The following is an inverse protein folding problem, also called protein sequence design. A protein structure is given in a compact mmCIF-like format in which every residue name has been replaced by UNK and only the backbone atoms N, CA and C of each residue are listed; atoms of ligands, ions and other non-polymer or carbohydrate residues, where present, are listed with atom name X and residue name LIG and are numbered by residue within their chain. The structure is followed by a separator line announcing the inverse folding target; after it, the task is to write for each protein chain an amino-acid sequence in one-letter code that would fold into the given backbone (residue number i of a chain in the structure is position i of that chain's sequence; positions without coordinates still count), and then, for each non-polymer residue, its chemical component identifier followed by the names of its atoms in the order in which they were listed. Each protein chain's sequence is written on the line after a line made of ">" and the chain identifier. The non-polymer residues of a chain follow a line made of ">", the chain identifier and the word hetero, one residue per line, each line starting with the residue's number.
data_IF_143911239452
#
_entry.id   IF_143911239452
#
_cell.length_a   1.000
_cell.length_b   1.000
_cell.length_c   1.000
_cell.angle_alpha   90.00
_cell.angle_beta   90.00
_cell.angle_gamma   90.00
#
_symmetry.space_group_name_H-M   'P 1'
#
loop_
_entity.id
_entity.type
_entity.pdbx_description
1 polymer ?
#
# COMPACT_ATOMS: atom_id res chain seq x y z
N UNK A 1 -13.10 22.36 17.30
CA UNK A 1 -13.74 21.55 17.23
C UNK A 1 -14.28 20.82 18.47
N UNK A 2 -15.63 20.22 18.96
CA UNK A 2 -15.91 19.95 19.56
C UNK A 2 -16.51 18.50 19.65
N UNK A 3 -16.23 17.72 20.53
CA UNK A 3 -16.75 16.50 20.56
C UNK A 3 -17.68 15.72 21.40
N UNK A 4 -18.66 15.04 21.24
CA UNK A 4 -19.92 15.14 21.77
C UNK A 4 -19.62 13.67 22.81
N UNK A 5 -19.59 13.19 23.78
CA UNK A 5 -19.81 11.87 24.32
C UNK A 5 -20.78 11.70 25.23
N UNK A 6 -21.82 11.18 24.57
CA UNK A 6 -23.07 10.80 25.22
C UNK A 6 -24.17 11.01 24.21
N UNK A 7 -25.44 9.86 23.64
CA UNK A 7 -25.91 10.05 22.64
C UNK A 7 -27.41 10.42 23.01
N UNK A 8 -27.37 11.97 23.69
CA UNK A 8 -28.83 13.06 23.85
C UNK A 8 -29.29 13.57 21.98
N UNK A 9 -28.67 13.40 21.27
CA UNK A 9 -29.65 13.57 20.00
C UNK A 9 -29.52 12.41 18.89
N UNK A 10 -28.18 11.22 19.11
CA UNK A 10 -27.92 10.42 18.32
C UNK A 10 -26.69 10.39 17.40
N UNK A 11 -26.64 9.71 16.31
CA UNK A 11 -25.11 9.96 15.57
C UNK A 11 -25.70 11.02 14.46
N UNK A 12 -25.28 12.09 14.67
CA UNK A 12 -25.30 13.13 13.41
C UNK A 12 -24.61 13.09 12.60
N UNK A 13 -25.13 12.88 11.22
CA UNK A 13 -24.00 13.25 9.91
C UNK A 13 -24.97 14.25 9.28
N UNK A 14 -23.81 14.85 8.70
CA UNK A 14 -24.26 16.03 7.56
C UNK A 14 -24.00 17.34 8.18
N UNK A 15 -24.89 18.21 6.97
CA UNK A 15 -24.84 19.62 7.48
C UNK A 15 -26.21 19.92 8.53
N UNK A 16 -25.77 20.63 9.08
CA UNK A 16 -26.84 21.79 10.31
C UNK A 16 -26.43 23.02 10.25
N UNK A 17 -26.52 23.99 9.39
CA UNK A 17 -26.51 25.17 9.10
C UNK A 17 -24.98 25.86 8.78
N UNK A 18 -24.14 26.64 10.13
CA UNK A 18 -22.63 26.30 9.75
C UNK A 18 -21.95 25.31 10.12
N UNK A 19 -22.06 24.64 10.85
CA UNK A 19 -21.61 23.02 11.49
C UNK A 19 -21.69 22.03 10.32
N UNK A 20 -20.78 21.19 10.42
CA UNK A 20 -20.84 19.52 9.71
C UNK A 20 -20.39 19.06 10.76
N UNK A 21 -21.44 17.77 10.93
CA UNK A 21 -21.62 16.35 11.66
C UNK A 21 -20.82 15.10 11.07
N UNK A 22 -19.89 14.01 11.88
CA UNK A 22 -19.69 13.43 11.38
C UNK A 22 -19.58 12.11 12.82
N UNK A 23 -19.90 11.08 12.37
CA UNK A 23 -19.82 10.20 13.21
C UNK A 23 -18.51 9.46 12.77
N UNK A 24 -17.46 8.82 13.86
CA UNK A 24 -16.50 8.30 13.70
C UNK A 24 -16.23 7.17 14.63
N UNK A 25 -16.47 5.76 14.82
CA UNK A 25 -16.06 5.05 15.62
C UNK A 25 -16.75 5.19 17.32
N UNK A 26 -18.13 5.61 16.72
CA UNK A 26 -19.16 6.03 18.07
C UNK A 26 -19.33 7.54 18.32
N UNK A 27 -18.27 8.05 17.95
CA UNK A 27 -18.24 9.47 18.24
C UNK A 27 -18.41 10.49 17.71
N UNK A 28 -19.40 11.55 17.73
CA UNK A 28 -19.65 12.57 16.89
C UNK A 28 -18.85 13.81 17.14
N UNK A 29 -18.58 14.14 16.12
CA UNK A 29 -17.49 15.08 16.07
C UNK A 29 -18.34 16.15 15.29
N UNK A 30 -18.17 17.17 15.86
CA UNK A 30 -18.99 18.37 14.93
C UNK A 30 -17.67 19.41 14.85
N UNK A 31 -17.69 20.31 13.44
CA UNK A 31 -16.70 21.08 13.53
C UNK A 31 -17.23 22.23 12.54
N UNK A 32 -16.91 23.36 12.97
CA UNK A 32 -17.40 25.10 12.32
C UNK A 32 -17.29 24.92 11.04
N UNK A 33 -17.96 25.05 9.95
CA UNK A 33 -17.62 25.31 8.23
C UNK A 33 -17.27 27.05 7.87
N UNK A 34 -15.83 27.10 7.60
CA UNK A 34 -15.54 28.48 6.88
C UNK A 34 -16.27 29.14 6.35
N UNK A 35 -17.07 30.52 6.37
CA UNK A 35 -18.55 31.06 5.35
C UNK A 35 -17.62 31.09 4.04
N UNK A 36 -16.26 31.68 3.97
CA UNK A 36 -15.61 31.77 2.35
C UNK A 36 -14.57 31.10 3.01
N UNK A 37 -13.51 30.32 1.83
CA UNK A 37 -11.92 29.81 1.96
C UNK A 37 -11.68 30.26 0.32
N UNK A 38 -10.10 30.99 0.25
CA UNK A 38 -9.71 31.29 -0.83
C UNK A 38 -9.31 29.94 -1.21
N UNK A 39 -8.77 29.55 -2.18
CA UNK A 39 -8.60 28.20 -2.45
C UNK A 39 -6.79 28.82 -3.17
N UNK A 40 -5.47 28.17 -2.35
CA UNK A 40 -4.22 28.60 -2.63
C UNK A 40 -3.58 27.12 -3.54
N UNK A 41 -3.43 28.45 -4.65
CA UNK A 41 -3.27 27.70 -6.01
C UNK A 41 -1.25 27.75 -5.87
N UNK A 42 -0.33 28.52 -5.13
CA UNK A 42 0.85 28.09 -5.23
C UNK A 42 1.46 27.22 -4.95
N UNK A 43 3.00 26.95 -6.52
CA UNK A 43 3.35 26.03 -6.14
C UNK A 43 3.66 24.65 -5.27
N UNK A 44 3.97 25.36 -4.64
CA UNK A 44 4.23 24.45 -2.97
C UNK A 44 2.77 23.67 -2.35
N UNK A 45 1.65 24.47 -2.41
CA UNK A 45 0.51 23.44 -2.50
C UNK A 45 -0.18 23.01 -3.31
N UNK A 46 0.19 23.05 -4.56
CA UNK A 46 -0.24 22.26 -5.66
C UNK A 46 1.01 21.03 -5.46
N UNK A 47 2.18 21.22 -5.26
CA UNK A 47 3.11 20.01 -5.04
C UNK A 47 2.47 19.13 -3.75
N UNK A 48 2.16 19.69 -2.78
CA UNK A 48 1.29 19.12 -1.34
C UNK A 48 0.18 18.17 -1.94
N UNK A 49 -0.81 18.69 -2.71
CA UNK A 49 -2.27 17.83 -3.44
C UNK A 49 -1.62 16.84 -4.49
N UNK A 50 -0.68 17.30 -5.07
CA UNK A 50 0.05 16.17 -6.22
C UNK A 50 0.42 14.57 -5.05
N UNK A 51 1.68 15.01 -4.25
CA UNK A 51 1.91 14.05 -3.32
C UNK A 51 0.82 13.83 -2.41
N UNK A 52 -0.35 13.67 -1.81
CA UNK A 52 -2.07 13.74 -1.71
C UNK A 52 -2.33 12.41 -2.72
N UNK A 53 -2.29 12.60 -3.60
CA UNK A 53 -2.94 11.82 -4.55
C UNK A 53 -1.63 10.49 -4.98
N UNK A 54 -0.45 11.12 -5.33
CA UNK A 54 0.10 9.68 -5.03
C UNK A 54 0.50 8.71 -3.95
N UNK A 55 -0.02 9.23 -2.97
CA UNK A 55 -0.33 8.51 -1.62
C UNK A 55 -1.26 8.08 -1.23
N UNK A 56 -2.79 8.89 -1.91
CA UNK A 56 -3.91 7.84 -2.23
C UNK A 56 -3.56 6.75 -2.90
N UNK A 57 -3.79 6.79 -4.41
CA UNK A 57 -3.26 5.90 -4.97
C UNK A 57 -2.44 4.40 -5.19
N UNK A 58 -1.34 5.01 -4.27
CA UNK A 58 -0.22 3.48 -3.36
C UNK A 58 -1.12 3.22 -2.32
N UNK A 59 -1.94 4.06 -1.16
CA UNK A 59 -2.68 3.13 -0.35
C UNK A 59 -3.87 2.57 -0.91
N UNK A 60 -4.46 2.58 -1.80
CA UNK A 60 -5.59 2.30 -2.33
C UNK A 60 -5.02 1.15 -3.19
N UNK A 61 -3.71 0.80 -3.81
CA UNK A 61 -3.30 -0.27 -4.47
C UNK A 61 -2.78 -1.12 -3.30
N UNK A 62 -2.04 -1.00 -2.22
CA UNK A 62 -2.05 -1.96 -0.84
C UNK A 62 -2.79 -2.44 -0.61
N UNK A 63 -4.34 -1.73 -0.56
CA UNK A 63 -5.79 -2.33 -0.03
C UNK A 63 -6.44 -3.42 -1.07
N UNK A 64 -6.04 -3.10 -2.16
CA UNK A 64 -6.30 -3.97 -2.90
C UNK A 64 -6.05 -5.42 -3.24
N UNK A 65 -4.52 -5.95 -2.55
CA UNK A 65 -4.46 -7.00 -2.13
C UNK A 65 -4.53 -7.42 -0.76
N UNK A 66 -5.58 -8.59 -0.56
CA UNK A 66 -5.92 -9.39 0.51
C UNK A 66 -5.10 -9.41 1.56
N UNK A 67 -3.98 -10.25 0.94
CA UNK A 67 -3.07 -10.05 2.48
C UNK A 67 -2.28 -9.03 3.19
N UNK A 68 -2.10 -7.90 2.04
CA UNK A 68 -1.58 -6.26 2.54
C UNK A 68 -2.51 -6.42 3.37
N UNK A 69 -3.56 -6.26 2.93
CA UNK A 69 -5.31 -5.48 3.27
C UNK A 69 -4.78 -6.36 5.33
N UNK A 70 -5.14 -7.27 5.52
CA UNK A 70 -4.98 -8.20 6.57
C UNK A 70 -3.74 -8.15 7.47
N UNK A 71 -2.41 -7.82 6.78
CA UNK A 71 -1.26 -7.00 7.27
C UNK A 71 -1.39 -5.41 8.12
N UNK A 72 -1.97 -4.86 8.01
CA UNK A 72 -2.32 -3.61 7.81
C UNK A 72 -3.47 -3.50 8.97
N UNK A 73 -4.46 -4.55 8.89
CA UNK A 73 -5.54 -4.62 10.12
C UNK A 73 -4.94 -5.05 11.52
N UNK A 74 -3.90 -5.38 11.62
CA UNK A 74 -3.52 -6.01 12.41
C UNK A 74 -2.30 -4.53 13.54
N UNK A 75 -2.40 -3.72 12.29
CA UNK A 75 -0.97 -2.72 13.03
C UNK A 75 -1.43 -1.37 13.18
N UNK A 76 -3.52 -1.00 12.50
CA UNK A 76 -4.03 -0.25 12.79
C UNK A 76 -4.25 0.69 13.92
N UNK A 77 -4.28 1.79 13.98
CA UNK A 77 -4.32 2.85 15.66
C UNK A 77 -5.77 2.63 15.88
N UNK A 78 -6.29 3.04 17.24
CA UNK A 78 -7.41 3.01 17.43
C UNK A 78 -7.89 4.25 17.30
N UNK A 79 -9.00 4.06 16.66
CA UNK A 79 -9.46 5.83 16.00
C UNK A 79 -9.37 5.62 14.13
N UNK A 80 -8.24 4.87 14.16
CA UNK A 80 -7.82 5.34 12.53
C UNK A 80 -8.22 4.01 11.99
N UNK A 81 -9.01 4.22 10.29
CA UNK A 81 -8.58 3.61 9.40
C UNK A 81 -7.46 2.69 9.23
N UNK A 82 -7.60 1.97 8.80
CA UNK A 82 -6.44 0.91 7.83
C UNK A 82 -5.94 1.42 6.76
N UNK A 83 -6.91 2.43 5.76
CA UNK A 83 -6.31 3.68 4.89
C UNK A 83 -5.50 4.58 5.31
N UNK A 84 -6.31 4.97 6.13
CA UNK A 84 -5.61 6.26 7.23
C UNK A 84 -4.05 5.98 7.52
N UNK A 85 -3.87 4.37 8.25
CA UNK A 85 -3.05 3.99 8.62
C UNK A 85 -1.84 3.71 7.41
N UNK A 86 -1.86 3.52 6.77
CA UNK A 86 -1.42 3.52 5.34
C UNK A 86 -0.97 4.73 5.11
N UNK A 87 -1.73 5.26 4.51
CA UNK A 87 -1.40 6.90 3.97
C UNK A 87 -0.18 7.63 4.86
N UNK A 88 -0.67 7.52 5.98
CA UNK A 88 0.19 8.37 7.18
C UNK A 88 1.62 8.08 7.19
N UNK A 89 1.89 6.54 6.72
CA UNK A 89 3.38 5.62 7.04
C UNK A 89 3.75 6.13 5.91
N UNK A 90 3.07 6.57 4.57
CA UNK A 90 3.68 6.58 3.15
C UNK A 90 4.04 8.06 3.54
N UNK A 91 2.81 9.30 3.39
CA UNK A 91 2.99 10.22 2.70
C UNK A 91 4.61 11.21 3.00
N UNK A 92 5.20 10.81 4.19
CA UNK A 92 6.02 11.37 3.96
C UNK A 92 7.45 11.07 2.95
N UNK A 93 7.22 9.66 2.26
CA UNK A 93 8.12 8.84 1.65
C UNK A 93 7.61 9.37 -0.21
N UNK A 94 6.43 9.74 -0.08
CA UNK A 94 6.15 9.68 -1.82
C UNK A 94 6.22 11.30 -2.38
N UNK A 95 6.88 11.17 -3.11
CA UNK A 95 6.97 12.73 -3.97
C UNK A 95 5.69 13.35 -4.97
N UNK A 96 5.51 13.74 -5.47
CA UNK A 96 4.54 14.68 -6.18
C UNK A 96 4.28 13.84 -7.16
N UNK A 97 4.84 13.34 -7.73
CA UNK A 97 4.43 12.88 -9.33
C UNK A 97 4.68 11.26 -9.40
N UNK A 98 5.41 10.73 -8.71
CA UNK A 98 5.49 9.40 -8.21
C UNK A 98 4.82 8.84 -7.02
N UNK A 99 5.12 7.62 -6.44
CA UNK A 99 5.72 6.65 -5.21
C UNK A 99 7.15 6.95 -5.29
N UNK A 100 8.10 6.71 -4.25
CA UNK A 100 9.64 6.29 -4.28
C UNK A 100 10.45 5.25 -3.67
N UNK A 101 11.61 5.05 -3.88
CA UNK A 101 12.10 3.71 -2.99
C UNK A 101 11.47 3.69 -1.91
N UNK A 102 11.16 4.65 -0.91
CA UNK A 102 11.11 4.71 0.19
C UNK A 102 9.66 4.77 0.50
N UNK A 103 8.98 4.34 0.39
CA UNK A 103 7.65 3.75 0.09
C UNK A 103 7.53 2.49 0.89
N UNK A 104 6.90 2.40 1.71
CA UNK A 104 6.59 1.08 2.34
C UNK A 104 4.93 0.05 1.89
N UNK A 105 5.06 -1.04 1.40
CA UNK A 105 4.04 -1.66 1.60
C UNK A 105 3.74 -2.30 2.33
N UNK A 106 4.21 -2.84 3.54
CA UNK A 106 4.34 -2.96 5.33
C UNK A 106 4.87 -2.90 5.78
N UNK A 107 4.31 -2.91 7.30
CA UNK A 107 4.38 -1.96 8.59
C UNK A 107 5.70 -2.05 8.86
N UNK A 108 6.79 -2.94 8.68
CA UNK A 108 7.94 -3.53 8.90
C UNK A 108 8.05 -4.95 8.80
N UNK A 109 8.64 -5.83 9.46
CA UNK A 109 8.25 -7.63 8.94
C UNK A 109 9.72 -8.05 9.57
N UNK A 110 10.21 -9.14 8.90
CA UNK A 110 11.63 -9.48 8.61
C UNK A 110 12.11 -9.32 7.49
N UNK A 111 13.54 -9.30 6.91
CA UNK A 111 14.25 -8.86 6.45
C UNK A 111 13.98 -9.99 5.50
N UNK A 112 13.77 -9.26 3.86
CA UNK A 112 13.25 -10.81 2.74
C UNK A 112 14.62 -10.92 2.37
N UNK A 113 15.15 -12.02 2.23
CA UNK A 113 16.02 -12.32 1.49
C UNK A 113 16.11 -12.55 -0.02
N UNK A 114 16.77 -11.76 -0.59
CA UNK A 114 16.46 -11.46 -1.68
C UNK A 114 17.75 -11.40 -2.86
N UNK A 115 17.83 -11.73 -3.61
CA UNK A 115 19.32 -12.26 -4.24
C UNK A 115 19.25 -11.15 -4.93
N UNK A 116 18.62 -11.72 -6.41
CA UNK A 116 17.95 -10.77 -7.61
C UNK A 116 16.84 -10.49 -7.96
N UNK A 117 16.46 -8.99 -8.40
CA UNK A 117 14.72 -9.07 -8.69
C UNK A 117 14.88 -8.40 -9.80
N UNK A 118 14.30 -8.96 -11.14
CA UNK A 118 14.21 -8.31 -12.56
C UNK A 118 12.42 -7.57 -12.20
N UNK A 119 12.47 -6.45 -13.27
CA UNK A 119 11.36 -5.94 -14.00
C UNK A 119 11.26 -6.10 -15.16
N UNK A 120 10.53 -6.90 -15.69
CA UNK A 120 10.19 -7.12 -17.38
C UNK A 120 8.40 -6.49 -17.78
N UNK A 121 8.86 -5.99 -18.88
CA UNK A 121 7.29 -5.68 -19.49
C UNK A 121 5.94 -6.70 -18.94
N UNK A 122 6.01 -8.24 -19.00
CA UNK A 122 5.20 -9.12 -19.23
C UNK A 122 5.35 -9.71 -17.30
N UNK A 123 6.27 -9.64 -16.73
CA UNK A 123 6.14 -10.06 -15.35
C UNK A 123 7.46 -9.70 -14.54
N UNK A 124 7.38 -9.68 -13.53
CA UNK A 124 8.69 -10.09 -12.26
C UNK A 124 9.00 -11.07 -11.89
N UNK A 125 10.69 -10.98 -11.82
CA UNK A 125 11.25 -12.28 -11.19
C UNK A 125 11.74 -11.90 -10.21
N UNK A 126 11.85 -12.76 -9.33
CA UNK A 126 13.02 -12.36 -7.71
C UNK A 126 13.25 -13.91 -7.36
N UNK A 127 14.63 -13.70 -6.98
CA UNK A 127 15.36 -15.13 -6.24
C UNK A 127 15.32 -14.76 -5.18
N UNK A 128 14.75 -15.48 -4.55
CA UNK A 128 14.65 -15.41 -2.85
C UNK A 128 15.78 -16.81 -2.71
N UNK A 129 16.04 -16.18 -1.39
CA UNK A 129 17.04 -17.21 -0.53
C UNK A 129 16.50 -17.88 0.66
N UNK A 130 16.51 -18.68 1.35
CA UNK A 130 16.33 -19.25 1.85
C UNK A 130 15.35 -18.61 3.35
N UNK A 131 13.76 -18.27 3.23
CA UNK A 131 13.32 -17.56 4.65
C UNK A 131 13.75 -17.52 6.07
N UNK A 132 14.02 -18.74 6.06
CA UNK A 132 14.43 -19.57 7.44
C UNK A 132 15.52 -18.61 7.93
N UNK A 133 16.66 -18.24 7.47
CA UNK A 133 18.16 -17.62 7.86
C UNK A 133 17.46 -15.88 8.20
N UNK A 134 16.61 -15.75 7.87
CA UNK A 134 16.39 -14.32 8.62
C UNK A 134 15.03 -14.43 10.11
N UNK A 135 14.07 -15.77 9.93
CA UNK A 135 13.13 -15.58 10.96
C UNK A 135 12.67 -17.52 11.16
N UNK A 136 12.52 -17.36 12.51
CA UNK A 136 12.11 -18.60 12.57
C UNK A 136 10.13 -19.14 11.92
N UNK A 137 10.09 -19.74 11.36
CA UNK A 137 8.61 -20.30 11.07
C UNK A 137 8.25 -21.56 12.30
N UNK A 138 6.41 -21.33 12.45
CA UNK A 138 6.18 -22.43 12.98
C UNK A 138 6.03 -23.62 11.88
N UNK A 139 5.40 -24.58 12.25
CA UNK A 139 5.18 -25.71 11.52
C UNK A 139 3.79 -25.44 11.10
N UNK A 140 2.83 -24.13 11.90
CA UNK A 140 1.38 -23.88 11.60
C UNK A 140 1.70 -22.99 9.91
N UNK A 141 2.91 -22.79 9.64
CA UNK A 141 3.31 -22.02 8.21
C UNK A 141 3.75 -22.73 7.20
N UNK A 142 2.41 -23.33 6.43
CA UNK A 142 2.49 -23.99 5.91
C UNK A 142 2.21 -23.35 4.12
N UNK A 143 1.94 -21.92 4.43
CA UNK A 143 1.86 -21.54 2.72
C UNK A 143 2.55 -20.21 2.75
N UNK A 144 2.99 -19.47 1.58
CA UNK A 144 3.10 -18.24 1.45
C UNK A 144 2.03 -17.44 0.70
N UNK A 145 2.42 -16.43 0.57
CA UNK A 145 1.47 -15.95 -0.18
C UNK A 145 2.62 -14.27 -0.68
N UNK A 146 3.35 -14.40 -2.12
CA UNK A 146 3.63 -13.34 -2.63
C UNK A 146 3.31 -12.46 -3.08
N UNK A 147 3.51 -10.79 -2.58
CA UNK A 147 3.02 -9.80 -2.97
C UNK A 147 3.71 -8.77 -3.45
N UNK A 148 3.53 -7.98 -4.73
CA UNK A 148 4.23 -6.72 -5.23
C UNK A 148 3.53 -5.98 -5.98
N UNK A 149 3.94 -4.55 -5.70
CA UNK A 149 3.39 -3.44 -6.31
C UNK A 149 4.45 -2.92 -7.31
N UNK A 150 4.31 -2.69 -8.19
CA UNK A 150 5.07 -1.81 -9.12
C UNK A 150 4.57 -0.45 -9.51
N UNK A 151 5.33 0.11 -9.29
CA UNK A 151 4.63 1.56 -9.75
C UNK A 151 6.26 2.24 -11.01
N UNK A 152 5.14 2.25 -12.35
CA UNK A 152 5.70 2.26 -13.69
C UNK A 152 5.88 3.99 -13.79
N UNK A 153 6.24 4.73 -14.34
CA UNK A 153 6.72 6.23 -14.25
C UNK A 153 7.67 6.37 -15.48
N UNK A 154 8.14 7.81 -15.51
CA UNK A 154 8.84 8.48 -16.80
C UNK A 154 8.41 7.62 -18.20
N UNK A 155 7.14 7.95 -18.49
CA UNK A 155 6.11 7.74 -19.57
C UNK A 155 6.95 8.23 -21.07
N UNK A 156 6.55 7.13 -22.17
CA UNK A 156 7.16 7.19 -23.01
C UNK A 156 6.58 8.65 -23.97
N UNK A 157 4.94 8.55 -23.48
CA UNK A 157 4.13 9.60 -24.28
C UNK A 157 3.79 10.92 -22.99
N UNK A 158 4.03 12.04 -23.32
CA UNK A 158 3.80 13.07 -22.06
C UNK A 158 2.26 13.40 -21.93
N UNK A 159 1.11 12.83 -22.81
CA UNK A 159 0.14 12.85 -22.45
C UNK A 159 -0.39 11.49 -21.76
N UNK A 160 0.31 10.59 -21.54
CA UNK A 160 0.21 9.53 -20.49
C UNK A 160 0.21 10.05 -18.84
N UNK A 161 -0.51 9.30 -17.88
CA UNK A 161 -0.28 9.78 -16.11
C UNK A 161 1.48 9.41 -16.33
N UNK A 162 1.58 10.54 -15.44
CA UNK A 162 3.40 10.53 -15.11
C UNK A 162 3.88 9.19 -14.41
N UNK A 163 3.10 8.69 -13.43
CA UNK A 163 3.01 6.80 -13.39
C UNK A 163 1.19 6.46 -13.20
N UNK A 164 1.67 5.28 -13.27
CA UNK A 164 1.14 3.80 -13.00
C UNK A 164 1.38 3.07 -11.76
N UNK A 165 0.18 2.61 -11.09
CA UNK A 165 0.66 1.62 -9.89
C UNK A 165 -0.31 0.42 -10.53
N UNK A 166 0.23 -0.56 -10.58
CA UNK A 166 -0.13 -1.92 -11.25
C UNK A 166 0.02 -3.08 -9.59
N UNK A 167 -0.62 -3.81 -8.93
CA UNK A 167 -0.95 -4.69 -7.69
C UNK A 167 -0.63 -6.43 -8.25
N UNK A 168 0.31 -7.17 -7.77
CA UNK A 168 0.42 -8.31 -7.89
C UNK A 168 0.30 -8.99 -6.81
N UNK A 169 -0.18 -10.65 -6.87
CA UNK A 169 -0.41 -10.90 -6.14
C UNK A 169 0.03 -12.68 -6.65
N UNK A 170 0.53 -13.66 -5.71
CA UNK A 170 0.92 -15.30 -6.06
C UNK A 170 0.75 -15.65 -4.57
N UNK A 171 -0.35 -16.63 -4.34
CA UNK A 171 -0.34 -17.68 -3.45
C UNK A 171 0.46 -19.26 -4.03
N UNK A 172 1.69 -19.22 -2.89
CA UNK A 172 2.19 -20.83 -3.06
C UNK A 172 1.91 -21.67 -1.69
N UNK A 173 1.20 -22.84 -2.33
CA UNK A 173 1.10 -23.81 -1.43
C UNK A 173 2.42 -24.54 -0.88
N UNK A 174 2.27 -24.84 0.06
CA UNK A 174 3.23 -26.24 0.61
C UNK A 174 4.52 -25.27 0.94
N UNK A 175 4.75 -24.38 0.96
CA UNK A 175 5.78 -23.82 0.38
C UNK A 175 7.30 -24.33 2.12
N UNK A 176 8.57 -24.20 1.38
CA UNK A 176 9.47 -24.81 1.90
C UNK A 176 10.07 -23.35 2.15
N UNK A 177 10.38 -22.67 3.19
CA UNK A 177 11.12 -21.80 3.91
C UNK A 177 12.24 -22.06 3.91
N UNK A 178 12.86 -23.40 4.12
CA UNK A 178 13.94 -23.42 4.16
C UNK A 178 15.39 -23.49 2.72
N UNK A 179 14.72 -23.60 1.54
CA UNK A 179 14.73 -23.62 0.27
C UNK A 179 14.72 -22.24 -0.35
N UNK A 180 15.56 -22.36 -1.55
CA UNK A 180 15.63 -21.03 -1.83
C UNK A 180 14.33 -21.20 -3.49
N UNK A 181 14.01 -20.20 -3.82
CA UNK A 181 13.13 -19.96 -4.58
C UNK A 181 12.74 -18.66 -5.78
N UNK A 182 12.64 -19.79 -6.97
CA UNK A 182 12.52 -18.28 -7.94
C UNK A 182 11.63 -18.07 -8.10
N UNK A 183 10.61 -16.94 -7.48
CA UNK A 183 9.34 -16.38 -7.58
C UNK A 183 9.00 -15.76 -9.06
N UNK A 184 7.84 -15.84 -9.65
CA UNK A 184 7.67 -15.47 -10.87
C UNK A 184 6.27 -14.98 -10.35
N UNK A 185 6.49 -13.65 -11.48
CA UNK A 185 4.92 -13.18 -10.77
C UNK A 185 4.35 -12.19 -12.61
N UNK A 186 3.36 -13.11 -12.70
CA UNK A 186 2.88 -12.82 -14.46
C UNK A 186 1.68 -11.89 -14.65
N UNK A 187 2.15 -10.47 -15.25
CA UNK A 187 1.41 -9.53 -15.35
C UNK A 187 0.10 -9.85 -16.78
N UNK A 188 -1.06 -9.88 -16.19
CA UNK A 188 -2.32 -9.70 -17.21
C UNK A 188 -1.95 -8.73 -18.27
N UNK A 189 -3.61 -8.98 -19.11
CA UNK A 189 -3.11 -7.99 -20.39
C UNK A 189 -3.14 -6.67 -20.20
N UNK A 190 -3.79 -6.34 -19.35
CA UNK A 190 -3.81 -4.90 -18.99
C UNK A 190 -2.99 -4.15 -18.78
N UNK A 191 -2.12 -5.06 -17.68
CA UNK A 191 -0.65 -4.55 -16.76
C UNK A 191 0.54 -4.72 -17.75
N UNK A 192 0.26 -5.45 -18.76
CA UNK A 192 1.22 -5.16 -19.96
C UNK A 192 1.06 -4.65 -20.86
N UNK A 193 0.19 -3.96 -21.12
CA UNK A 193 -0.07 -2.66 -21.85
C UNK A 193 0.20 -1.29 -20.83
N UNK A 194 0.33 -1.49 -19.59
CA UNK A 194 0.62 -0.25 -18.95
C UNK A 194 1.94 -0.31 -18.86
N UNK A 195 2.75 -1.64 -18.39
CA UNK A 195 4.53 -1.73 -18.10
C UNK A 195 4.77 -1.17 -19.96
N UNK A 196 4.82 -1.57 -21.10
CA UNK A 196 5.01 -0.57 -22.56
C UNK A 196 4.99 0.71 -22.31
N UNK A 197 4.03 1.51 -21.57
CA UNK A 197 4.09 2.65 -21.77
C UNK A 197 5.31 3.44 -21.15
N UNK A 198 6.33 3.31 -19.97
CA UNK A 198 7.07 3.58 -19.61
C UNK A 198 8.45 2.77 -19.56
N UNK A 199 9.24 4.08 -19.32
CA UNK A 199 10.45 3.31 -19.40
C UNK A 199 11.34 2.60 -18.33
N UNK A 200 10.72 3.14 -17.25
CA UNK A 200 11.23 3.21 -15.59
C UNK A 200 10.17 2.57 -14.94
N UNK A 201 10.86 1.73 -13.58
CA UNK A 201 10.06 1.46 -12.72
C UNK A 201 10.61 0.75 -11.21
N UNK A 202 9.60 1.26 -10.10
CA UNK A 202 9.95 0.48 -8.71
C UNK A 202 9.29 -0.24 -8.40
N UNK A 203 9.58 -1.78 -8.01
CA UNK A 203 9.18 -3.01 -7.52
C UNK A 203 9.26 -2.75 -6.05
N UNK A 204 8.26 -3.01 -4.95
CA UNK A 204 8.05 -3.33 -4.14
C UNK A 204 7.07 -5.08 -3.84
N UNK A 205 8.16 -5.57 -3.07
CA UNK A 205 7.85 -6.93 -3.07
C UNK A 205 7.90 -7.08 -1.67
N UNK A 206 6.87 -7.98 -1.08
CA UNK A 206 6.59 -9.00 0.28
C UNK A 206 6.75 -9.68 0.15
N UNK A 207 7.14 -11.06 1.24
CA UNK A 207 6.60 -12.41 1.13
C UNK A 207 5.71 -12.22 2.79
N UNK A 208 4.70 -12.83 2.40
CA UNK A 208 4.08 -13.27 3.87
C UNK A 208 3.92 -14.98 4.17
N UNK A 209 4.11 -15.63 5.18
CA UNK A 209 3.62 -16.63 5.33
C UNK A 209 2.17 -16.72 5.92
N UNK A 210 1.51 -18.20 5.69
CA UNK A 210 0.09 -17.96 5.86
C UNK A 210 0.03 -19.59 6.55
N UNK A 211 -0.92 -20.37 7.50
CA UNK A 211 -1.56 -20.98 8.13
C UNK A 211 -1.97 -21.46 6.97
N UNK A 212 -2.96 -23.09 7.55
CA UNK A 212 -3.27 -23.54 6.46
C UNK A 212 -5.18 -23.19 6.16
N UNK A 213 -5.76 -22.61 7.08
CA UNK A 213 -6.94 -21.72 6.77
C UNK A 213 -6.61 -20.72 6.14
N UNK A 214 -5.32 -19.60 5.71
CA UNK A 214 -5.30 -18.66 4.71
C UNK A 214 -4.38 -17.45 5.75
N UNK A 215 -4.68 -17.60 6.93
CA UNK A 215 -4.48 -16.41 8.09
C UNK A 215 -2.82 -16.16 7.86
N UNK A 216 -2.42 -14.94 8.19
CA UNK A 216 -1.09 -14.33 7.54
C UNK A 216 -0.23 -14.53 9.18
N UNK A 217 0.66 -15.14 9.61
CA UNK A 217 1.40 -15.08 10.54
C UNK A 217 2.46 -14.50 10.87
N UNK A 218 3.23 -14.81 9.62
CA UNK A 218 4.39 -13.10 9.66
C UNK A 218 4.40 -12.99 8.47
N UNK A 219 5.12 -11.94 8.13
CA UNK A 219 5.45 -11.36 7.15
C UNK A 219 7.06 -10.45 6.89
N UNK A 220 7.33 -10.32 5.63
CA UNK A 220 8.71 -9.10 5.20
C UNK A 220 8.22 -7.98 5.37
N UNK A 221 9.28 -7.46 5.63
CA UNK A 221 9.49 -6.17 5.20
C UNK A 221 9.48 -5.81 3.66
N UNK A 222 9.37 -4.70 3.51
CA UNK A 222 8.99 -4.07 2.17
C UNK A 222 10.47 -3.85 1.20
N UNK A 223 10.66 -4.62 0.53
CA UNK A 223 11.88 -4.91 -0.31
C UNK A 223 11.37 -4.00 -1.83
N UNK A 224 12.02 -2.79 -1.96
CA UNK A 224 12.49 -2.05 -3.10
C UNK A 224 13.20 -2.58 -3.79
N UNK A 225 12.43 -2.59 -5.33
CA UNK A 225 13.84 -2.47 -6.60
C UNK A 225 14.05 -0.94 -7.18
N UNK A 226 14.89 -0.51 -7.88
CA UNK A 226 14.61 0.28 -9.03
C UNK A 226 14.86 0.00 -10.42
N UNK A 227 14.48 0.10 -11.85
CA UNK A 227 14.96 -0.38 -12.86
C UNK A 227 14.16 0.70 -13.51
#
# INVERSE_FOLDING_TARGET
>A
MAILSGNVIGNLRGRLGNLSARTVEGRTIMSARPSSFNVNYGPAVLDVRHKFAVTVDLAQSILSLDTLSAIWKTVKGTGMSVFNTIFKSNFGYSAADKPTKYNIITPGGFSLPVDVVTVDVDKITASLLALDTETTFTPEEVNASANALVSFFDPMNPADAPYEVIALSKEIANFDFTQTYNLQLDFDAKQKLVAEKYTKSIAYLIVASKNSSGKVIQYSATSPKVS
#
